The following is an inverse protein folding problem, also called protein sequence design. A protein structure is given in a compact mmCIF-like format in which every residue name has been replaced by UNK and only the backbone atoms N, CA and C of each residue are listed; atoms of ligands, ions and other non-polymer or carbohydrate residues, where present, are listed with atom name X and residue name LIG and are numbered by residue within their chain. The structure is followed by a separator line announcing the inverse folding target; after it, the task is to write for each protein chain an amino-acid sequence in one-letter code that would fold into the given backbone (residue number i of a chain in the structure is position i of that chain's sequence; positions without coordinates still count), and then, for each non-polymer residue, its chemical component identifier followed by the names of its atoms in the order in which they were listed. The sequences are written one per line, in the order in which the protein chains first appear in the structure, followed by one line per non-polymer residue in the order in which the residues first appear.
data_IF_356927561789
#
_entry.id   IF_356927561789
#
_cell.length_a   1.000
_cell.length_b   1.000
_cell.length_c   1.000
_cell.angle_alpha   90.00
_cell.angle_beta   90.00
_cell.angle_gamma   90.00
#
_symmetry.space_group_name_H-M   'P 1'
#
loop_
_entity.id
_entity.type
_entity.pdbx_description
1 polymer ?
#
# COMPACT_ATOMS: atom_id res chain seq x y z
N UNK A 1 -8.11 -30.17 8.07
CA UNK A 1 -7.40 -29.28 8.77
C UNK A 1 -7.85 -27.41 7.90
N UNK A 2 -8.71 -26.86 8.39
CA UNK A 2 -8.39 -25.62 7.62
C UNK A 2 -7.13 -24.72 7.95
N UNK A 3 -5.98 -24.74 6.83
CA UNK A 3 -5.55 -23.72 7.15
C UNK A 3 -6.18 -22.00 7.40
N UNK A 4 -6.34 -21.91 8.94
CA UNK A 4 -6.00 -20.29 9.24
C UNK A 4 -5.36 -20.02 8.31
N UNK A 5 -6.53 -18.77 7.64
CA UNK A 5 -5.20 -17.96 6.72
C UNK A 5 -4.68 -16.80 7.69
N UNK A 6 -3.45 -16.86 7.68
CA UNK A 6 -3.05 -16.18 8.82
C UNK A 6 -2.74 -14.34 8.27
N UNK A 7 -3.56 -13.62 9.41
CA UNK A 7 -3.66 -12.66 8.27
C UNK A 7 -2.20 -12.13 8.44
N UNK A 8 -1.84 -11.31 7.43
CA UNK A 8 -1.01 -10.77 7.06
C UNK A 8 -0.50 -9.34 8.06
N UNK A 9 0.44 -9.39 9.07
CA UNK A 9 0.50 -8.60 10.23
C UNK A 9 0.76 -7.04 9.08
N UNK A 10 0.60 -5.79 10.14
CA UNK A 10 0.97 -4.76 9.85
C UNK A 10 2.49 -4.42 9.32
N UNK A 11 3.41 -4.99 9.30
CA UNK A 11 4.95 -5.24 9.46
C UNK A 11 5.08 -5.47 7.84
N UNK A 12 4.58 -6.95 7.25
CA UNK A 12 4.72 -7.78 6.41
C UNK A 12 4.01 -6.69 5.82
N UNK A 13 2.82 -6.27 5.78
CA UNK A 13 1.81 -5.54 4.72
C UNK A 13 2.54 -4.51 4.03
N UNK A 14 3.16 -3.20 5.58
CA UNK A 14 3.75 -2.10 4.85
C UNK A 14 5.05 -2.61 4.35
N UNK A 15 5.98 -3.73 4.77
CA UNK A 15 7.19 -4.11 3.66
C UNK A 15 7.04 -4.31 2.18
N UNK A 16 5.66 -5.32 2.27
CA UNK A 16 5.41 -5.04 0.64
C UNK A 16 5.19 -4.09 -0.31
N UNK A 17 4.24 -3.29 0.33
CA UNK A 17 3.78 -2.51 -0.16
C UNK A 17 5.01 -1.14 -0.48
N UNK A 18 6.37 -1.39 0.43
CA UNK A 18 7.66 -0.39 -0.02
C UNK A 18 7.94 -1.61 -1.17
N UNK A 19 8.14 -2.30 -0.98
CA UNK A 19 8.88 -3.28 -2.27
C UNK A 19 7.86 -3.16 -3.58
N UNK A 20 6.48 -3.25 -3.41
CA UNK A 20 5.59 -3.21 -4.71
C UNK A 20 5.93 -1.27 -5.38
N UNK A 21 6.07 -0.53 -4.46
CA UNK A 21 6.56 0.82 -4.63
C UNK A 21 7.93 1.18 -5.69
N UNK A 22 8.47 0.07 -4.68
CA UNK A 22 9.86 0.11 -5.71
C UNK A 22 10.20 -0.19 -6.96
N UNK A 23 9.20 -1.37 -6.99
CA UNK A 23 8.84 -1.98 -8.29
C UNK A 23 8.39 -1.36 -9.41
N UNK A 24 7.99 0.07 -8.88
CA UNK A 24 7.13 1.00 -10.00
C UNK A 24 5.41 0.38 -10.16
N UNK A 25 4.70 -0.28 -9.33
CA UNK A 25 3.37 -0.75 -9.35
C UNK A 25 2.98 0.02 -8.37
N UNK A 26 2.75 1.54 -8.36
CA UNK A 26 1.57 2.37 -7.69
C UNK A 26 0.50 2.17 -7.50
N UNK A 27 -0.51 1.63 -8.06
CA UNK A 27 -1.95 1.38 -7.96
C UNK A 27 -1.52 -0.04 -6.81
N UNK A 28 -0.89 -1.20 -7.11
CA UNK A 28 -0.80 -2.60 -6.14
C UNK A 28 0.30 -1.92 -4.72
N UNK A 29 0.90 -0.73 -4.94
CA UNK A 29 1.70 -0.55 -3.68
C UNK A 29 0.36 0.42 -2.45
N UNK A 30 -0.27 1.18 -3.50
CA UNK A 30 -1.53 1.96 -2.80
C UNK A 30 -2.12 1.37 -1.99
N UNK A 31 -2.81 0.66 -2.56
CA UNK A 31 -3.84 -0.43 -1.85
C UNK A 31 -2.90 -1.38 -0.66
N UNK A 32 -2.07 -2.03 -0.84
CA UNK A 32 -1.08 -2.17 0.38
C UNK A 32 -1.00 -1.50 1.38
N UNK A 33 -0.59 -0.13 1.42
CA UNK A 33 -0.64 1.22 2.33
C UNK A 33 -1.72 1.38 2.94
N UNK A 34 -3.05 1.26 2.06
CA UNK A 34 -4.61 1.48 2.91
C UNK A 34 -4.36 0.10 3.74
N UNK A 35 -4.53 -0.80 2.97
CA UNK A 35 -4.45 -1.95 4.49
C UNK A 35 -3.22 -2.31 5.09
N UNK A 36 -2.29 -1.44 5.33
CA UNK A 36 -1.24 -0.98 6.24
C UNK A 36 -2.04 -0.35 7.59
N UNK A 37 -2.36 0.93 6.88
CA UNK A 37 -3.41 1.69 7.73
C UNK A 37 -4.15 1.25 8.58
N UNK A 38 -5.23 0.30 7.83
CA UNK A 38 -6.08 -0.34 8.94
C UNK A 38 -5.73 -1.70 9.83
N UNK A 39 -4.84 -1.80 9.71
CA UNK A 39 -3.90 -2.89 10.49
C UNK A 39 -2.59 -2.01 11.28
N UNK A 40 -2.67 -0.74 11.38
CA UNK A 40 -2.11 0.06 12.07
C UNK A 40 -2.65 -0.05 13.42
N UNK A 41 -1.74 -0.06 14.64
CA UNK A 41 -2.10 0.36 15.68
C UNK A 41 -1.83 1.56 16.48
N UNK A 42 -0.68 2.29 16.11
CA UNK A 42 -0.53 3.51 16.14
C UNK A 42 -0.83 4.54 14.98
N UNK A 43 -1.36 5.61 16.07
CA UNK A 43 -1.89 6.66 14.80
C UNK A 43 -0.80 7.06 14.08
N UNK A 44 0.06 7.76 14.75
CA UNK A 44 1.37 7.72 13.64
C UNK A 44 1.43 6.62 12.13
N UNK A 45 1.57 5.56 12.23
CA UNK A 45 1.94 5.11 11.30
C UNK A 45 0.76 4.83 10.36
N UNK A 46 -0.97 5.27 11.40
CA UNK A 46 -2.03 5.14 10.43
C UNK A 46 -2.04 6.03 9.50
N UNK A 47 -1.43 7.52 9.85
CA UNK A 47 -1.43 8.52 8.96
C UNK A 47 -0.62 8.36 7.98
N UNK A 48 1.03 7.91 8.32
CA UNK A 48 1.68 7.57 7.38
C UNK A 48 1.32 7.11 6.19
N UNK A 49 0.40 5.69 6.58
CA UNK A 49 -0.23 4.66 5.17
C UNK A 49 -0.73 5.43 4.56
N UNK A 50 -1.75 6.32 5.15
CA UNK A 50 -2.52 7.05 4.73
C UNK A 50 -2.43 8.20 3.83
N UNK A 51 -1.24 8.81 3.86
CA UNK A 51 -0.58 10.00 3.19
C UNK A 51 0.03 8.91 2.03
N UNK A 52 0.79 8.01 2.29
CA UNK A 52 1.07 7.26 1.44
C UNK A 52 0.35 6.71 0.04
N UNK A 53 -0.39 6.01 0.85
CA UNK A 53 -1.80 5.81 0.04
C UNK A 53 -2.24 6.66 -0.96
N UNK A 54 -2.34 8.13 -0.45
CA UNK A 54 -3.03 9.25 -1.72
C UNK A 54 -2.21 9.39 -2.06
N UNK A 55 -0.66 9.59 -2.06
CA UNK A 55 0.63 10.16 -2.97
C UNK A 55 0.59 8.70 -4.06
N UNK A 56 0.56 7.70 -3.87
CA UNK A 56 0.31 6.88 -5.17
C UNK A 56 -0.99 6.38 -5.71
N UNK A 57 -2.04 6.70 -5.26
CA UNK A 57 -3.30 7.03 -6.32
C UNK A 57 -2.96 7.68 -7.29
N UNK A 58 -2.24 9.39 -6.37
CA UNK A 58 -2.25 10.27 -7.10
C UNK A 58 -1.22 10.17 -8.85
N UNK A 59 -0.11 9.52 -7.91
CA UNK A 59 0.59 8.88 -9.73
C UNK A 59 0.57 8.15 -10.00
N UNK A 60 -0.03 7.00 -9.67
CA UNK A 60 -0.63 6.09 -10.88
C UNK A 60 -1.77 6.55 -11.70
N UNK A 61 -2.08 7.57 -11.48
CA UNK A 61 -3.44 8.18 -12.07
C UNK A 61 -2.41 9.15 -13.73
N UNK A 62 -1.45 9.81 -13.07
CA UNK A 62 -0.78 10.56 -13.72
C UNK A 62 0.49 9.79 -14.48
N UNK A 63 0.32 8.43 -14.12
CA UNK A 63 1.37 7.51 -15.51
C UNK A 63 0.48 6.87 -16.21
N UNK A 64 -1.26 6.29 -15.74
CA UNK A 64 -1.77 6.00 -16.59
C UNK A 64 -2.25 7.22 -17.73
N UNK A 65 -1.98 8.22 -17.67
CA UNK A 65 -2.43 9.47 -18.43
C UNK A 65 -1.00 9.76 -19.46
N UNK A 66 0.24 9.33 -19.00
CA UNK A 66 1.83 9.73 -19.38
C UNK A 66 1.47 8.12 -20.55
N UNK A 67 0.99 7.15 -20.67
CA UNK A 67 1.36 5.77 -20.81
C UNK A 67 0.56 5.89 -22.48
N UNK A 68 -0.59 6.65 -22.27
CA UNK A 68 -1.93 6.96 -22.93
C UNK A 68 -1.54 7.77 -23.73
N UNK A 69 -0.77 8.60 -23.56
CA UNK A 69 -0.42 9.64 -24.63
C UNK A 69 0.72 9.96 -25.73
#
# INVERSE_FOLDING_TARGET
MAKKANKLSFKEISQLASEVERAGDYSYAAELWRNAAELAKKAVNKEWCARRHAFLTKWALRWKEAENG
#
